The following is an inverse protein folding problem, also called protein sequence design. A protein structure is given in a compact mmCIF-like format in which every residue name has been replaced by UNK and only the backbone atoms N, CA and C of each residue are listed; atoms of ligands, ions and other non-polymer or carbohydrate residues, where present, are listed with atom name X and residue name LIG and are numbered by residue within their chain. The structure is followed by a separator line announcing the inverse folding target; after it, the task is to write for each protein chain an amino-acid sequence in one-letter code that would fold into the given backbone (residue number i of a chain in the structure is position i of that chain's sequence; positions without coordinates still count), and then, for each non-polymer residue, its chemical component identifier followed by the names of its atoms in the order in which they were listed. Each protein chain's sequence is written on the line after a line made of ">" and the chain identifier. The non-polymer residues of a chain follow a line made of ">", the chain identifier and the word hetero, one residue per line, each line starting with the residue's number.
data_IF_235989326103
#
_entry.id   IF_235989326103
#
_cell.length_a   1.000
_cell.length_b   1.000
_cell.length_c   1.000
_cell.angle_alpha   90.00
_cell.angle_beta   90.00
_cell.angle_gamma   90.00
#
_symmetry.space_group_name_H-M   'P 1'
#
loop_
_entity.id
_entity.type
_entity.pdbx_description
1 polymer ?
#
# COMPACT_ATOMS: atom_id res chain seq x y z
N UNK A 1 17.83 7.69 -45.73
CA UNK A 1 16.55 6.87 -44.82
C UNK A 1 17.27 5.95 -43.75
N UNK A 2 17.10 6.71 -42.53
CA UNK A 2 17.59 6.52 -41.13
C UNK A 2 16.94 5.47 -40.24
N UNK A 3 17.57 4.14 -40.52
CA UNK A 3 16.78 3.45 -39.42
C UNK A 3 17.60 3.44 -37.98
N UNK A 4 17.50 4.25 -37.47
CA UNK A 4 17.82 4.65 -35.72
C UNK A 4 16.74 3.35 -35.41
N UNK A 5 17.09 1.92 -35.11
CA UNK A 5 16.78 0.85 -34.38
C UNK A 5 17.40 2.06 -33.33
N UNK A 6 16.90 2.65 -32.68
CA UNK A 6 17.32 3.10 -31.18
C UNK A 6 16.91 1.66 -30.13
N UNK A 7 18.51 1.00 -29.93
CA UNK A 7 18.20 -0.17 -29.69
C UNK A 7 18.56 0.37 -27.58
N UNK A 8 17.42 0.98 -27.21
CA UNK A 8 17.19 0.99 -25.56
C UNK A 8 18.11 0.28 -25.49
N UNK A 9 18.85 0.86 -24.38
CA UNK A 9 20.12 -0.36 -23.38
C UNK A 9 19.40 -1.14 -22.56
N UNK A 10 18.97 -2.55 -22.70
CA UNK A 10 18.57 -3.87 -21.91
C UNK A 10 18.96 -3.15 -20.59
N UNK A 11 18.35 -2.60 -18.89
CA UNK A 11 18.72 -2.05 -18.34
C UNK A 11 19.10 -3.90 -17.44
N UNK A 12 20.04 -4.26 -17.16
CA UNK A 12 20.08 -5.42 -16.42
C UNK A 12 19.56 -5.89 -15.71
N UNK A 13 18.34 -4.98 -15.12
CA UNK A 13 17.22 -6.12 -14.38
C UNK A 13 16.17 -6.06 -15.21
N UNK A 14 15.87 -5.73 -16.34
CA UNK A 14 14.16 -5.08 -16.88
C UNK A 14 14.36 -7.01 -17.96
N UNK A 15 13.30 -7.28 -17.98
CA UNK A 15 13.15 -8.41 -19.09
C UNK A 15 11.49 -8.47 -19.78
N UNK A 16 11.53 -7.98 -21.12
CA UNK A 16 10.26 -7.63 -21.27
C UNK A 16 9.14 -8.47 -21.44
N UNK A 17 9.89 -9.95 -20.97
CA UNK A 17 9.06 -10.99 -20.75
C UNK A 17 7.92 -11.39 -19.64
N UNK A 18 8.66 -10.76 -18.63
CA UNK A 18 7.93 -10.41 -17.31
C UNK A 18 7.54 -8.86 -17.07
N UNK A 19 7.68 -8.50 -18.41
CA UNK A 19 7.05 -7.18 -17.72
C UNK A 19 5.22 -6.90 -17.84
N UNK A 20 5.00 -7.08 -16.56
CA UNK A 20 3.72 -7.02 -15.95
C UNK A 20 2.85 -5.79 -15.56
N UNK A 21 3.19 -4.73 -15.87
CA UNK A 21 3.30 -3.41 -15.07
C UNK A 21 1.89 -3.09 -15.40
N UNK A 22 1.06 -3.21 -14.58
CA UNK A 22 -0.40 -2.84 -14.29
C UNK A 22 -0.29 -1.92 -12.90
N UNK A 23 -0.38 -1.11 -12.96
CA UNK A 23 -0.14 0.05 -11.20
C UNK A 23 -2.04 0.61 -11.28
N UNK A 24 -2.50 0.66 -9.99
CA UNK A 24 -3.23 1.81 -9.98
C UNK A 24 -3.47 2.27 -8.47
N UNK A 25 -3.18 3.80 -8.65
CA UNK A 25 -3.25 4.77 -7.03
C UNK A 25 -4.62 5.63 -7.30
N UNK A 26 -4.62 5.60 -6.14
CA UNK A 26 -5.82 7.09 -5.55
C UNK A 26 -5.70 7.31 -4.51
N UNK A 27 -5.84 8.50 -4.12
CA UNK A 27 -5.92 9.07 -3.07
C UNK A 27 -7.43 9.55 -1.99
N UNK A 28 -7.19 9.87 -1.23
CA UNK A 28 -8.94 10.63 -0.34
C UNK A 28 -8.39 11.79 0.71
N UNK A 29 -8.64 12.69 0.68
CA UNK A 29 -8.50 13.71 2.05
C UNK A 29 -9.12 14.72 2.09
N UNK A 30 -9.31 14.70 3.75
CA UNK A 30 -10.42 15.66 3.87
C UNK A 30 -10.12 17.19 4.10
N UNK A 31 -10.46 17.94 3.44
CA UNK A 31 -9.25 19.60 3.08
C UNK A 31 -9.55 19.78 4.79
N UNK A 32 -10.53 19.95 5.26
CA UNK A 32 -10.39 20.75 6.55
C UNK A 32 -9.83 19.82 7.68
N UNK A 33 -8.78 18.18 7.32
CA UNK A 33 -8.17 17.96 8.01
C UNK A 33 -9.10 17.26 9.36
N UNK A 34 -10.64 17.50 9.06
CA UNK A 34 -11.29 16.46 10.40
C UNK A 34 -11.24 14.49 10.07
N UNK A 35 -10.78 13.92 10.82
CA UNK A 35 -10.43 12.12 11.09
C UNK A 35 -12.18 12.04 11.02
N UNK A 36 -12.12 10.94 9.88
CA UNK A 36 -13.74 10.12 9.64
C UNK A 36 -13.39 9.01 9.17
N UNK A 37 -14.43 7.90 9.80
CA UNK A 37 -14.46 6.92 9.22
C UNK A 37 -14.75 6.85 7.96
N UNK A 38 -15.43 7.46 7.25
CA UNK A 38 -16.08 7.65 5.59
C UNK A 38 -14.87 8.57 4.79
N UNK A 39 -13.55 8.86 5.24
CA UNK A 39 -12.53 9.10 4.77
C UNK A 39 -12.01 7.75 4.43
N UNK A 40 -11.73 7.10 5.58
CA UNK A 40 -11.07 5.32 5.72
C UNK A 40 -11.74 4.24 4.23
N UNK A 41 -13.18 4.44 4.17
CA UNK A 41 -13.77 3.95 3.57
C UNK A 41 -14.09 4.27 1.94
N UNK A 42 -13.95 5.52 1.78
CA UNK A 42 -13.76 6.07 0.30
C UNK A 42 -12.07 5.84 0.29
N UNK A 43 -11.20 5.45 0.90
CA UNK A 43 -10.12 5.03 0.45
C UNK A 43 -10.26 3.15 0.07
N UNK A 44 -10.63 2.69 0.84
CA UNK A 44 -11.23 1.46 0.24
C UNK A 44 -11.73 0.94 -0.93
N UNK A 45 -12.75 1.94 -0.96
CA UNK A 45 -13.58 2.06 -1.89
C UNK A 45 -12.87 2.57 -3.21
N UNK A 46 -11.58 3.36 -3.24
CA UNK A 46 -10.80 3.37 -4.53
C UNK A 46 -9.94 2.31 -5.11
N UNK A 47 -9.95 1.15 -3.39
CA UNK A 47 -8.60 0.14 -4.24
C UNK A 47 -9.97 -1.02 -4.66
N UNK A 48 -10.97 -1.04 -4.22
CA UNK A 48 -11.88 -1.93 -4.95
C UNK A 48 -12.24 -1.58 -6.59
N UNK A 49 -12.06 0.16 -6.49
CA UNK A 49 -12.42 -0.27 -8.06
C UNK A 49 -11.43 -0.12 -9.08
N UNK A 50 -10.62 -0.21 -8.45
CA UNK A 50 -8.91 -0.45 -9.08
C UNK A 50 -8.44 -1.69 -9.35
N UNK A 51 -9.35 -2.80 -8.87
CA UNK A 51 -9.32 -4.39 -9.06
C UNK A 51 -8.54 -4.66 -10.03
N UNK A 52 -9.19 -4.40 -11.06
CA UNK A 52 -8.75 -4.66 -12.78
C UNK A 52 -7.77 -4.15 -13.29
N UNK A 53 -7.07 -3.04 -12.52
CA UNK A 53 -5.51 -2.78 -12.67
C UNK A 53 -4.49 -3.37 -11.22
N UNK A 54 -5.20 -4.40 -10.27
CA UNK A 54 -4.12 -4.80 -9.53
C UNK A 54 -3.56 -5.93 -10.49
N UNK A 55 -2.54 -6.37 -10.42
CA UNK A 55 -1.97 -7.15 -11.17
C UNK A 55 -2.64 -8.53 -10.80
N UNK A 56 -3.33 -9.39 -11.66
CA UNK A 56 -3.73 -10.57 -11.11
C UNK A 56 -3.07 -11.77 -12.23
N UNK A 57 -2.87 -13.06 -11.96
CA UNK A 57 -2.04 -13.57 -12.70
C UNK A 57 -3.51 -14.34 -13.81
N UNK A 58 -3.29 -14.94 -14.89
CA UNK A 58 -3.80 -15.12 -15.93
C UNK A 58 -5.15 -16.47 -15.44
N UNK A 59 -4.81 -16.98 -13.85
CA UNK A 59 -5.87 -17.55 -13.25
C UNK A 59 -6.62 -16.43 -12.13
N UNK A 60 -6.47 -15.81 -12.05
CA UNK A 60 -7.33 -14.84 -11.60
C UNK A 60 -7.10 -14.77 -9.94
N UNK A 61 -5.72 -16.54 -9.30
CA UNK A 61 -5.85 -16.96 -8.26
C UNK A 61 -5.12 -16.05 -7.25
N UNK A 62 -4.27 -15.54 -7.82
CA UNK A 62 -3.08 -14.37 -7.42
C UNK A 62 -3.07 -12.95 -7.79
N UNK A 63 -2.11 -11.80 -7.10
CA UNK A 63 -2.64 -10.76 -7.12
C UNK A 63 -0.71 -10.03 -6.70
N UNK A 64 -0.43 -8.71 -7.35
CA UNK A 64 0.61 -8.27 -6.69
C UNK A 64 0.71 -7.77 -5.61
N UNK A 65 -0.47 -7.77 -5.24
CA UNK A 65 -0.83 -7.32 -3.51
C UNK A 65 -1.65 -5.66 -3.53
N UNK A 66 -1.73 -5.24 -2.62
CA UNK A 66 -2.66 -4.12 -2.48
C UNK A 66 -2.34 -3.83 -0.96
N UNK A 67 -2.65 -2.28 -0.92
CA UNK A 67 -2.39 -1.34 -0.09
C UNK A 67 -3.21 -0.02 0.42
N UNK A 68 -3.03 -0.19 1.39
CA UNK A 68 -3.97 1.35 1.73
C UNK A 68 -2.96 1.98 3.22
N UNK A 69 -2.33 3.12 2.85
CA UNK A 69 -1.81 4.09 3.68
C UNK A 69 -2.66 5.09 4.28
N UNK A 70 -2.80 4.81 5.84
CA UNK A 70 -3.43 5.81 6.62
C UNK A 70 -3.05 6.59 7.60
N UNK A 71 -3.51 7.80 8.41
CA UNK A 71 -3.01 7.88 9.46
C UNK A 71 -3.40 7.36 10.48
N UNK A 72 -2.33 6.98 11.58
CA UNK A 72 -1.74 6.22 12.67
C UNK A 72 -3.19 6.71 13.27
N UNK A 73 -4.07 5.85 13.95
CA UNK A 73 -5.39 6.08 14.52
C UNK A 73 -4.74 5.89 16.35
N UNK A 74 -4.55 7.36 16.71
CA UNK A 74 -3.75 7.38 17.75
C UNK A 74 -4.63 6.88 19.06
N UNK A 75 -5.89 7.18 18.67
CA UNK A 75 -7.14 7.12 20.05
C UNK A 75 -6.92 5.40 19.97
N UNK A 76 -6.81 4.77 19.44
CA UNK A 76 -7.04 3.11 19.16
C UNK A 76 -5.33 2.86 19.58
N UNK A 77 -4.35 2.86 19.34
CA UNK A 77 -3.23 3.14 19.63
C UNK A 77 -3.36 3.13 21.31
N UNK A 78 -3.64 4.28 21.90
CA UNK A 78 -3.20 4.54 23.25
C UNK A 78 -4.43 3.34 23.89
N UNK A 79 -5.19 2.89 23.65
CA UNK A 79 -6.38 2.15 24.02
C UNK A 79 -5.78 1.01 24.14
N UNK A 80 -5.43 0.23 22.94
CA UNK A 80 -4.52 -1.08 22.96
C UNK A 80 -2.81 -0.84 24.33
N UNK A 81 -2.01 0.17 23.92
CA UNK A 81 -1.03 -0.21 24.48
C UNK A 81 -1.35 -0.33 26.29
N UNK A 82 -2.39 0.70 26.31
CA UNK A 82 -2.61 1.16 27.77
C UNK A 82 -3.28 -0.30 28.23
N UNK A 83 -4.24 -0.87 27.94
CA UNK A 83 -4.38 -2.84 28.38
C UNK A 83 -3.23 -3.51 28.38
N UNK A 84 -1.98 -3.31 27.65
CA UNK A 84 -0.63 -3.98 27.80
C UNK A 84 0.02 -3.35 28.33
N UNK A 85 0.14 -2.29 29.63
CA UNK A 85 0.70 -1.38 30.14
C UNK A 85 2.07 -0.78 29.81
N UNK A 86 1.87 -0.85 28.43
CA UNK A 86 2.80 0.07 27.66
C UNK A 86 2.33 1.45 27.48
N UNK A 87 3.23 2.37 27.79
CA UNK A 87 3.53 3.83 27.86
C UNK A 87 3.76 4.79 26.54
N UNK A 88 2.63 5.09 25.42
CA UNK A 88 3.38 5.96 24.70
C UNK A 88 3.16 7.33 24.59
N UNK A 89 4.03 7.59 23.33
CA UNK A 89 3.84 9.62 23.45
C UNK A 89 2.46 10.23 22.69
N UNK A 90 2.65 11.01 22.66
CA UNK A 90 1.37 12.12 21.81
C UNK A 90 1.40 11.51 20.61
N UNK A 91 0.90 12.53 20.07
CA UNK A 91 0.24 11.95 18.47
C UNK A 91 1.20 12.90 17.32
N UNK A 92 2.19 11.78 16.78
CA UNK A 92 3.27 12.04 15.79
C UNK A 92 4.38 11.62 16.71
N UNK A 93 4.25 11.05 18.15
CA UNK A 93 5.42 11.28 18.96
C UNK A 93 5.97 9.74 18.41
N UNK A 94 5.30 9.06 18.00
CA UNK A 94 5.83 7.16 17.52
C UNK A 94 5.11 6.92 16.42
N UNK A 95 6.23 5.64 16.02
CA UNK A 95 5.79 5.26 14.87
C UNK A 95 4.87 3.78 15.66
N UNK A 96 4.31 2.83 14.12
CA UNK A 96 3.85 1.88 14.10
C UNK A 96 4.55 0.62 13.30
N UNK A 97 4.84 -0.70 13.72
CA UNK A 97 5.60 -1.17 12.79
C UNK A 97 4.92 -2.86 12.95
N UNK A 98 4.70 -3.66 12.22
CA UNK A 98 3.81 -5.27 11.80
C UNK A 98 5.00 -5.99 11.25
N UNK A 99 5.33 -7.17 12.30
CA UNK A 99 6.85 -7.89 12.13
C UNK A 99 6.28 -8.89 11.68
N UNK A 100 6.53 -9.60 11.24
CA UNK A 100 6.13 -11.22 10.91
C UNK A 100 6.98 -12.33 11.02
N UNK A 101 7.70 -13.21 12.04
CA UNK A 101 8.86 -13.78 12.28
C UNK A 101 8.44 -14.91 11.92
N UNK A 102 9.82 -15.79 11.46
CA UNK A 102 9.76 -17.32 11.36
C UNK A 102 9.27 -18.02 12.41
N UNK A 103 8.52 -19.23 12.55
CA UNK A 103 8.17 -19.52 13.54
C UNK A 103 8.91 -21.19 13.63
N UNK A 104 9.92 -20.88 14.41
CA UNK A 104 11.16 -22.12 14.89
C UNK A 104 10.48 -23.02 15.60
N UNK A 105 10.38 -24.06 14.71
CA UNK A 105 9.82 -25.76 15.37
C UNK A 105 10.83 -26.21 16.03
#
# INVERSE_FOLDING_TARGET
>A
MFDAKLTVPKAPLHRAEFEHDNCGIGACVNINGQRSRATVENALKIVENLEHRAGKDAEGKTGDGVGILTQIPHKFMIKVTKELGIQIGGEREYGVGSFFFPQDE
#
